data_IF_584000149341
#
_entry.id   IF_584000149341
#
_cell.length_a   1.000
_cell.length_b   1.000
_cell.length_c   1.000
_cell.angle_alpha   90.00
_cell.angle_beta   90.00
_cell.angle_gamma   90.00
#
_symmetry.space_group_name_H-M   'P 1'
#
loop_
_entity.id
_entity.type
_entity.pdbx_description
1 polymer ?
#
# COMPACT_ATOMS: atom_id res chain seq x y z
N UNK A 1 -11.91 -33.79 -55.06
CA UNK A 1 -11.71 -33.04 -53.61
C UNK A 1 -10.38 -33.43 -53.50
N UNK A 2 -9.29 -32.16 -54.00
CA UNK A 2 -8.09 -32.48 -54.02
C UNK A 2 -7.17 -31.94 -52.92
N UNK A 3 -6.95 -32.68 -51.82
CA UNK A 3 -6.19 -32.41 -51.11
C UNK A 3 -4.43 -31.70 -51.17
N UNK A 4 -4.70 -30.57 -50.98
CA UNK A 4 -3.21 -29.93 -51.31
C UNK A 4 -2.57 -30.08 -49.93
N UNK A 5 -1.78 -30.94 -50.64
CA UNK A 5 -0.47 -31.57 -49.29
C UNK A 5 0.34 -30.38 -49.13
N UNK A 6 0.51 -30.13 -47.92
CA UNK A 6 1.69 -28.83 -47.90
C UNK A 6 3.10 -29.39 -48.17
N UNK A 7 3.47 -28.26 -48.91
CA UNK A 7 4.65 -28.26 -49.27
C UNK A 7 5.80 -28.04 -48.07
N UNK A 8 6.50 -28.84 -47.77
CA UNK A 8 7.33 -28.59 -46.76
C UNK A 8 8.38 -27.45 -47.25
N UNK A 9 8.44 -26.39 -46.97
CA UNK A 9 9.51 -25.43 -47.37
C UNK A 9 10.84 -25.72 -46.76
N UNK A 10 11.74 -26.40 -47.30
CA UNK A 10 13.12 -27.19 -46.66
C UNK A 10 14.17 -25.93 -46.84
N UNK A 11 14.33 -24.50 -47.44
CA UNK A 11 14.62 -23.64 -47.25
C UNK A 11 14.15 -21.92 -47.23
N UNK A 12 13.61 -21.89 -46.27
CA UNK A 12 13.04 -20.52 -46.15
C UNK A 12 13.92 -20.02 -44.81
N UNK A 13 14.96 -19.70 -44.57
CA UNK A 13 15.75 -19.18 -43.66
C UNK A 13 16.78 -17.83 -44.36
N UNK A 14 15.80 -16.88 -45.17
CA UNK A 14 16.72 -15.61 -45.36
C UNK A 14 15.64 -14.31 -43.86
N UNK A 15 16.58 -14.37 -43.19
CA UNK A 15 15.89 -13.88 -41.89
C UNK A 15 15.59 -12.24 -41.58
N UNK A 16 14.91 -11.85 -42.54
CA UNK A 16 14.54 -10.26 -42.78
C UNK A 16 14.85 -9.68 -41.49
N UNK A 17 15.49 -8.50 -41.34
CA UNK A 17 15.73 -7.88 -39.31
C UNK A 17 14.39 -7.10 -39.60
N UNK A 18 13.49 -7.69 -37.81
CA UNK A 18 12.20 -7.38 -37.69
C UNK A 18 12.55 -5.77 -37.59
N UNK A 19 11.46 -5.10 -37.43
CA UNK A 19 11.76 -3.53 -37.37
C UNK A 19 11.05 -3.05 -35.99
N UNK A 20 11.71 -2.46 -35.07
CA UNK A 20 11.36 -2.19 -33.72
C UNK A 20 11.34 -0.53 -33.60
N UNK A 21 9.89 -0.52 -34.25
CA UNK A 21 9.27 0.92 -33.60
C UNK A 21 8.59 1.17 -32.35
N UNK A 22 9.52 2.87 -31.43
CA UNK A 22 9.61 2.64 -30.10
C UNK A 22 8.52 3.94 -29.94
N UNK A 23 7.22 4.35 -29.56
CA UNK A 23 6.63 4.98 -29.58
C UNK A 23 6.80 5.45 -28.23
N UNK A 24 7.36 6.80 -27.26
CA UNK A 24 7.33 7.75 -26.07
C UNK A 24 5.96 8.11 -25.52
N UNK A 25 5.40 8.11 -24.59
CA UNK A 25 3.97 9.11 -24.74
C UNK A 25 4.88 9.64 -23.10
N UNK A 26 4.66 10.68 -22.90
CA UNK A 26 4.84 11.18 -22.53
C UNK A 26 3.58 12.52 -21.60
N UNK A 27 2.33 12.42 -22.08
CA UNK A 27 0.94 13.26 -21.85
C UNK A 27 0.55 12.85 -20.99
N UNK A 28 1.09 12.28 -19.63
CA UNK A 28 1.30 12.35 -17.87
C UNK A 28 1.73 13.97 -17.38
N UNK A 29 2.41 14.64 -18.39
CA UNK A 29 2.23 15.86 -17.67
C UNK A 29 1.52 16.82 -18.06
N UNK A 30 0.85 16.70 -18.79
CA UNK A 30 -0.49 17.41 -19.18
C UNK A 30 -1.13 17.61 -17.94
N UNK A 31 -1.67 18.94 -17.71
CA UNK A 31 -2.60 19.36 -16.58
C UNK A 31 -1.79 19.03 -14.87
N UNK A 32 -0.12 19.20 -14.95
CA UNK A 32 0.51 19.11 -13.91
C UNK A 32 0.37 20.67 -13.29
N UNK A 33 -0.06 20.95 -12.18
CA UNK A 33 0.11 22.08 -11.16
C UNK A 33 1.53 22.65 -11.03
N UNK A 34 1.93 23.65 -11.85
CA UNK A 34 3.63 24.23 -11.79
C UNK A 34 3.46 25.24 -10.74
N UNK A 35 2.07 26.15 -10.04
CA UNK A 35 2.29 26.89 -9.11
C UNK A 35 1.09 27.32 -8.95
N UNK A 36 1.10 28.03 -7.45
CA UNK A 36 -0.08 28.11 -6.48
C UNK A 36 0.43 30.10 -6.00
N UNK A 37 0.25 31.15 -6.35
CA UNK A 37 0.20 32.41 -6.31
C UNK A 37 -0.97 32.39 -5.13
N UNK A 38 -0.82 33.28 -3.95
CA UNK A 38 -1.55 33.93 -3.47
C UNK A 38 -1.57 35.39 -3.14
N UNK A 39 -2.51 36.12 -3.61
CA UNK A 39 -2.74 37.80 -3.13
C UNK A 39 -3.59 37.91 -2.06
N UNK A 40 -3.26 38.80 -1.27
CA UNK A 40 -3.84 39.90 -0.40
C UNK A 40 -5.27 40.66 -1.37
N UNK A 41 -5.90 41.43 -0.68
CA UNK A 41 -6.73 42.19 -1.14
C UNK A 41 -6.32 43.32 -2.08
N UNK A 42 -5.21 43.87 -2.19
CA UNK A 42 -4.50 44.96 -2.79
C UNK A 42 -3.55 44.47 -4.02
N UNK A 43 -3.65 43.25 -3.99
CA UNK A 43 -2.71 42.26 -5.43
C UNK A 43 -2.00 42.27 -5.04
N UNK A 44 -1.04 42.52 -3.93
CA UNK A 44 0.58 42.05 -3.19
C UNK A 44 0.72 40.64 -3.68
N UNK A 45 1.01 39.85 -3.57
CA UNK A 45 1.65 38.70 -3.46
C UNK A 45 1.96 38.14 -1.98
N UNK A 46 1.54 37.26 -1.71
CA UNK A 46 1.53 36.87 -0.06
C UNK A 46 2.58 35.75 -0.10
N UNK A 47 2.50 34.88 -1.18
CA UNK A 47 2.30 33.48 -1.01
C UNK A 47 2.83 32.72 -2.14
N UNK A 48 4.19 32.06 -2.89
CA UNK A 48 4.20 31.44 -4.24
C UNK A 48 4.52 30.05 -3.49
N UNK A 49 3.63 28.87 -3.77
CA UNK A 49 4.10 26.99 -3.97
C UNK A 49 4.49 26.93 -5.06
N UNK A 50 5.80 26.52 -5.94
CA UNK A 50 6.46 25.95 -6.81
C UNK A 50 6.13 24.32 -6.54
N UNK A 51 5.40 23.46 -7.57
CA UNK A 51 5.69 21.96 -7.73
C UNK A 51 6.80 22.18 -8.58
N UNK A 52 7.65 20.97 -8.05
CA UNK A 52 8.77 20.41 -9.10
C UNK A 52 8.43 19.07 -9.09
N UNK A 53 9.25 18.70 -10.46
CA UNK A 53 8.60 17.53 -11.52
C UNK A 53 9.79 16.73 -11.75
N UNK A 54 9.96 15.61 -11.52
CA UNK A 54 11.24 14.85 -12.16
C UNK A 54 11.69 14.87 -13.84
N UNK A 55 10.53 15.79 -14.65
CA UNK A 55 11.11 16.39 -15.66
C UNK A 55 11.58 17.58 -16.04
N UNK A 56 11.72 18.38 -15.02
CA UNK A 56 12.06 19.44 -14.80
C UNK A 56 13.44 19.69 -15.20
N UNK A 57 13.80 20.68 -16.37
CA UNK A 57 14.99 20.91 -16.95
C UNK A 57 15.88 19.57 -17.28
N UNK A 58 15.51 18.95 -18.14
CA UNK A 58 15.70 16.93 -17.96
C UNK A 58 15.41 17.07 -19.54
N UNK A 59 16.32 16.32 -20.40
CA UNK A 59 15.84 16.17 -21.76
C UNK A 59 15.27 14.75 -21.62
N UNK A 60 14.30 14.37 -22.98
CA UNK A 60 13.27 13.57 -22.37
C UNK A 60 14.04 11.77 -23.02
N UNK A 61 15.60 12.02 -23.02
CA UNK A 61 16.28 10.90 -23.46
C UNK A 61 16.57 10.45 -22.09
N UNK A 62 16.92 11.13 -21.28
CA UNK A 62 17.92 10.83 -19.72
C UNK A 62 16.89 11.01 -18.84
N UNK A 63 15.51 11.50 -18.84
CA UNK A 63 14.28 11.06 -17.75
C UNK A 63 14.19 9.58 -17.48
N UNK A 64 14.22 8.31 -18.68
CA UNK A 64 14.21 6.88 -18.31
C UNK A 64 15.35 6.61 -17.34
N UNK A 65 16.42 6.87 -17.31
CA UNK A 65 17.40 6.95 -16.52
C UNK A 65 17.44 7.19 -15.24
N UNK A 66 16.80 8.02 -15.15
CA UNK A 66 16.84 9.28 -13.70
C UNK A 66 15.54 8.49 -12.92
N UNK A 67 14.61 8.36 -13.84
CA UNK A 67 13.89 7.31 -13.33
C UNK A 67 13.81 6.48 -12.68
N UNK A 68 14.82 5.39 -13.57
CA UNK A 68 15.48 4.03 -13.01
C UNK A 68 16.14 4.49 -11.71
N UNK A 69 17.44 4.93 -11.93
CA UNK A 69 18.34 5.03 -10.53
C UNK A 69 17.54 5.49 -9.33
N UNK A 70 16.75 6.59 -9.80
CA UNK A 70 16.16 7.41 -8.36
C UNK A 70 14.69 6.45 -7.86
N UNK A 71 14.08 5.96 -8.74
CA UNK A 71 12.63 5.82 -8.49
C UNK A 71 12.12 3.98 -8.85
N UNK A 72 13.44 3.88 -9.18
CA UNK A 72 13.24 2.16 -9.36
C UNK A 72 12.04 1.73 -10.96
N UNK A 73 12.14 2.69 -11.91
CA UNK A 73 10.96 2.50 -12.69
C UNK A 73 9.38 2.58 -12.53
N UNK A 74 9.33 3.33 -10.94
CA UNK A 74 8.28 3.48 -10.33
C UNK A 74 7.02 4.45 -11.67
N UNK A 75 6.23 3.57 -12.01
CA UNK A 75 4.73 4.38 -12.59
C UNK A 75 5.11 4.02 -14.39
N UNK A 76 6.30 3.28 -15.01
CA UNK A 76 6.61 3.49 -16.12
C UNK A 76 5.74 1.84 -16.43
N UNK A 77 5.35 2.24 -17.78
CA UNK A 77 4.46 1.03 -18.47
C UNK A 77 5.20 0.59 -19.81
N UNK A 78 5.67 -0.12 -20.15
CA UNK A 78 5.98 -0.83 -21.27
C UNK A 78 5.03 -1.56 -21.66
N UNK A 79 4.08 -1.59 -22.84
CA UNK A 79 3.23 -2.66 -23.73
C UNK A 79 3.74 -2.77 -25.07
N UNK A 80 4.22 -4.46 -25.71
CA UNK A 80 4.54 -4.68 -26.91
C UNK A 80 3.64 -5.42 -27.50
N UNK A 81 3.65 -4.70 -28.66
CA UNK A 81 2.95 -5.18 -29.87
C UNK A 81 3.22 -5.84 -30.93
N UNK A 82 3.09 -6.76 -31.33
CA UNK A 82 3.53 -7.66 -32.32
C UNK A 82 2.77 -7.84 -33.68
N UNK A 83 3.15 -7.80 -34.52
CA UNK A 83 2.48 -8.16 -35.69
C UNK A 83 3.37 -8.84 -37.05
N UNK A 84 2.82 -9.94 -37.84
CA UNK A 84 3.56 -10.54 -38.73
C UNK A 84 2.60 -10.30 -39.89
N UNK A 85 3.42 -9.82 -41.06
CA UNK A 85 3.10 -9.62 -42.49
C UNK A 85 4.10 -10.66 -43.25
N UNK A 86 3.04 -11.35 -43.95
CA UNK A 86 4.10 -11.20 -45.32
C UNK A 86 3.71 -10.86 -46.79
N UNK A 87 5.41 -10.25 -46.98
CA UNK A 87 5.33 -9.38 -47.99
C UNK A 87 5.71 -10.01 -49.16
N UNK A 88 5.07 -9.79 -50.53
CA UNK A 88 5.74 -10.62 -51.45
C UNK A 88 6.63 -9.42 -52.15
N UNK A 89 7.84 -9.56 -52.51
CA UNK A 89 8.95 -8.76 -53.29
C UNK A 89 9.55 -9.73 -54.39
N UNK A 90 10.13 -8.89 -55.43
CA UNK A 90 11.30 -9.58 -56.43
C UNK A 90 12.51 -9.94 -56.06
N UNK A 91 13.03 -10.75 -56.19
CA UNK A 91 14.39 -11.19 -55.50
C UNK A 91 15.88 -10.91 -57.11
N UNK A 92 16.40 -10.68 -56.65
CA UNK A 92 17.38 -10.06 -57.83
C UNK A 92 17.53 -10.88 -59.02
N UNK A 93 16.67 -11.90 -58.92
CA UNK A 93 16.31 -12.58 -60.27
C UNK A 93 14.69 -12.33 -60.40
N UNK A 94 14.15 -11.50 -60.29
CA UNK A 94 12.69 -10.68 -60.71
C UNK A 94 12.20 -11.88 -60.37
N UNK A 95 12.25 -12.71 -59.06
CA UNK A 95 11.37 -13.98 -59.11
C UNK A 95 10.28 -13.53 -57.87
N UNK A 96 8.84 -13.64 -57.90
CA UNK A 96 8.07 -12.82 -56.53
C UNK A 96 8.31 -14.11 -55.33
N UNK A 97 9.27 -13.73 -54.08
CA UNK A 97 8.96 -14.51 -53.10
C UNK A 97 8.38 -13.95 -52.24
N UNK A 98 7.59 -15.01 -51.32
CA UNK A 98 7.73 -14.63 -49.85
C UNK A 98 8.31 -13.96 -48.79
N UNK A 99 8.43 -13.24 -48.28
CA UNK A 99 8.93 -12.52 -47.55
C UNK A 99 8.00 -12.71 -45.70
N UNK A 100 8.67 -12.99 -44.93
CA UNK A 100 7.77 -13.19 -43.75
C UNK A 100 8.76 -11.44 -42.87
N UNK A 101 7.86 -10.31 -43.09
CA UNK A 101 8.18 -9.49 -42.01
C UNK A 101 7.36 -9.43 -40.32
N UNK A 102 8.31 -9.31 -39.55
CA UNK A 102 7.97 -9.31 -38.14
C UNK A 102 8.20 -7.24 -37.78
N UNK A 103 6.99 -6.62 -37.52
CA UNK A 103 7.13 -5.01 -36.95
C UNK A 103 6.70 -5.85 -35.52
N UNK A 104 7.59 -4.95 -34.71
CA UNK A 104 7.71 -4.56 -33.11
C UNK A 104 7.34 -3.46 -32.74
N UNK A 105 5.96 -3.18 -32.35
CA UNK A 105 5.70 -1.55 -32.03
C UNK A 105 5.57 -1.62 -30.53
N UNK A 106 6.57 -1.00 -29.66
CA UNK A 106 6.80 -0.92 -28.08
C UNK A 106 6.12 0.18 -28.04
N UNK A 107 5.45 0.18 -27.21
CA UNK A 107 4.19 1.75 -26.20
C UNK A 107 4.85 1.78 -25.01
N UNK A 108 5.91 3.20 -24.58
CA UNK A 108 6.51 3.59 -23.91
C UNK A 108 5.64 4.53 -22.83
N UNK A 109 4.88 4.58 -21.79
CA UNK A 109 4.02 5.35 -21.13
C UNK A 109 4.98 6.00 -19.99
N UNK A 110 5.60 6.93 -20.00
CA UNK A 110 6.59 7.59 -18.66
C UNK A 110 5.36 8.41 -17.46
N UNK A 111 5.74 8.07 -16.70
CA UNK A 111 4.68 8.80 -15.82
C UNK A 111 4.71 10.57 -15.10
N UNK A 112 4.27 10.98 -14.41
CA UNK A 112 5.24 12.70 -14.12
C UNK A 112 5.23 12.37 -12.70
N UNK A 113 6.35 12.43 -12.28
CA UNK A 113 7.15 12.79 -10.93
C UNK A 113 7.32 13.65 -10.13
N UNK A 114 6.17 14.08 -9.07
CA UNK A 114 6.82 14.96 -8.26
C UNK A 114 7.31 15.16 -7.44
N UNK A 115 8.73 15.69 -8.11
CA UNK A 115 10.48 15.77 -7.01
C UNK A 115 9.95 16.30 -5.55
N UNK A 116 9.35 17.41 -5.94
CA UNK A 116 9.28 18.48 -4.34
C UNK A 116 7.99 19.51 -4.83
N UNK A 117 8.34 20.76 -3.72
CA UNK A 117 7.54 21.61 -3.64
C UNK A 117 8.55 23.08 -2.99
N UNK A 118 8.36 23.95 -3.54
CA UNK A 118 9.49 24.71 -2.99
C UNK A 118 7.81 26.12 -2.09
N UNK A 119 7.74 26.47 -1.10
CA UNK A 119 7.03 27.71 -0.45
C UNK A 119 7.98 28.73 -0.11
N UNK A 120 7.28 29.83 -1.15
CA UNK A 120 8.22 30.92 -0.68
C UNK A 120 6.95 32.04 0.04
N UNK A 121 6.98 32.30 1.34
CA UNK A 121 6.27 33.23 2.14
C UNK A 121 6.95 34.69 2.14
N UNK A 122 6.11 35.62 1.39
CA UNK A 122 7.34 36.90 0.93
C UNK A 122 6.81 37.60 1.95
N UNK A 123 5.77 37.26 3.40
CA UNK A 123 5.26 38.33 4.32
C UNK A 123 6.75 38.30 5.13
N UNK A 124 7.05 36.76 5.61
CA UNK A 124 8.03 36.03 6.32
C UNK A 124 9.45 36.34 5.87
N UNK A 125 9.76 36.58 4.60
CA UNK A 125 10.91 36.19 3.57
C UNK A 125 11.47 34.86 4.06
N UNK A 126 10.55 34.17 4.33
CA UNK A 126 10.91 32.47 4.65
C UNK A 126 10.52 31.95 3.41
N UNK A 127 12.04 30.83 2.92
CA UNK A 127 11.28 29.54 1.76
C UNK A 127 11.46 28.17 2.51
N UNK A 128 10.30 27.48 2.05
CA UNK A 128 10.88 26.19 2.84
C UNK A 128 10.88 25.39 1.36
N UNK A 129 11.20 24.32 0.76
CA UNK A 129 11.54 23.58 -0.05
C UNK A 129 11.20 22.25 0.83
N UNK A 130 10.37 20.90 0.02
CA UNK A 130 10.34 19.75 0.55
C UNK A 130 10.92 19.41 -0.98
N UNK A 131 11.48 18.07 -0.71
CA UNK A 131 11.80 17.39 -2.01
C UNK A 131 11.88 15.83 -0.98
N UNK A 132 11.07 14.98 -2.23
CA UNK A 132 10.66 14.01 -2.46
C UNK A 132 12.00 12.57 -2.55
N UNK A 133 12.20 12.04 -1.73
CA UNK A 133 13.39 10.82 -1.63
C UNK A 133 12.87 9.40 -2.28
N UNK A 134 11.87 9.09 -1.62
CA UNK A 134 11.21 7.59 -2.13
C UNK A 134 10.10 7.94 -1.87
N UNK A 135 8.98 6.66 -2.58
CA UNK A 135 7.81 6.32 -2.88
C UNK A 135 7.71 5.12 -2.66
N UNK A 136 6.25 5.09 -1.93
CA UNK A 136 5.89 3.30 -1.63
C UNK A 136 5.56 2.80 -2.83
N UNK A 137 6.35 1.52 -3.93
CA UNK A 137 5.99 1.43 -5.00
C UNK A 137 4.03 1.08 -5.32
N UNK A 138 3.53 1.03 -4.78
CA UNK A 138 2.17 -0.04 -4.38
C UNK A 138 0.69 1.63 -4.85
N UNK A 139 1.10 2.08 -3.41
CA UNK A 139 0.52 3.67 -3.45
C UNK A 139 0.89 4.82 -4.08
N UNK A 140 1.99 4.83 -4.23
CA UNK A 140 2.58 5.99 -5.07
C UNK A 140 2.69 7.00 -3.99
N UNK A 141 2.66 7.01 -2.70
CA UNK A 141 2.59 7.82 -1.37
C UNK A 141 3.96 8.31 -1.29
N UNK A 142 4.14 8.84 -0.75
CA UNK A 142 5.56 9.77 -0.39
C UNK A 142 6.43 9.10 0.37
N UNK A 143 7.65 8.17 1.15
CA UNK A 143 7.96 7.26 1.90
C UNK A 143 8.48 8.43 2.60
N UNK A 144 9.81 8.82 1.65
CA UNK A 144 10.50 9.31 2.38
C UNK A 144 10.77 11.02 1.57
N UNK A 145 10.67 12.53 2.56
CA UNK A 145 10.83 13.64 2.17
C UNK A 145 11.87 15.14 3.32
N UNK A 146 12.53 14.73 2.42
CA UNK A 146 13.31 15.98 3.17
C UNK A 146 12.83 17.34 2.90
N UNK A 147 12.20 18.09 4.24
CA UNK A 147 11.81 19.88 4.05
C UNK A 147 13.41 20.31 4.69
N UNK A 148 13.84 21.36 4.43
CA UNK A 148 14.65 22.72 4.40
C UNK A 148 14.18 23.83 4.24
N UNK A 149 14.21 24.39 5.35
CA UNK A 149 14.42 25.98 5.88
C UNK A 149 15.14 27.00 5.03
N UNK A 150 14.96 28.30 5.01
CA UNK A 150 15.98 29.31 4.78
C UNK A 150 17.30 29.72 5.82
N UNK A 151 16.61 28.97 7.26
CA UNK A 151 17.46 28.89 8.52
C UNK A 151 18.70 28.05 8.03
N UNK A 152 18.75 26.50 6.98
CA UNK A 152 19.55 25.76 7.37
C UNK A 152 19.04 24.62 7.95
N UNK A 153 18.04 24.95 8.63
CA UNK A 153 17.23 23.61 9.19
C UNK A 153 16.84 22.86 8.06
N UNK A 154 17.32 21.38 8.47
CA UNK A 154 16.60 20.02 7.43
C UNK A 154 16.14 18.83 8.23
N UNK A 155 14.56 18.39 7.80
CA UNK A 155 13.91 17.56 8.57
C UNK A 155 14.14 16.73 7.52
N UNK A 156 13.92 15.55 7.89
CA UNK A 156 13.35 14.43 6.42
C UNK A 156 12.40 13.30 7.74
N UNK A 157 11.43 13.30 6.65
CA UNK A 157 9.93 12.93 7.35
C UNK A 157 10.17 11.37 6.53
N UNK A 158 10.03 10.05 7.34
CA UNK A 158 10.13 9.19 6.89
C UNK A 158 8.71 7.89 7.09
N UNK A 159 8.33 7.66 6.53
CA UNK A 159 6.35 6.89 6.72
C UNK A 159 7.27 5.85 5.98
N UNK A 160 6.63 4.17 7.45
CA UNK A 160 6.25 3.09 6.55
C UNK A 160 4.91 2.35 6.42
N UNK A 161 4.71 1.99 5.30
CA UNK A 161 3.36 1.59 5.02
C UNK A 161 3.04 0.22 5.94
N UNK A 162 1.78 0.29 6.90
CA UNK A 162 1.49 -0.60 7.42
C UNK A 162 1.32 -2.19 6.75
N UNK A 163 1.23 -1.82 5.50
CA UNK A 163 1.36 -3.58 4.79
C UNK A 163 2.88 -4.03 4.94
N UNK A 164 3.61 -3.44 5.16
CA UNK A 164 4.89 -4.07 5.42
C UNK A 164 5.35 -5.05 6.82
N UNK A 165 4.04 -4.42 7.38
CA UNK A 165 4.34 -5.46 8.59
C UNK A 165 3.18 -5.77 8.92
N UNK A 166 1.98 -5.87 8.13
CA UNK A 166 0.75 -6.88 8.35
C UNK A 166 0.73 -7.52 6.77
N UNK A 167 1.13 -8.36 6.39
CA UNK A 167 1.11 -8.77 4.92
C UNK A 167 -0.39 -9.31 4.67
N UNK A 168 -1.69 -8.85 5.69
CA UNK A 168 -2.72 -8.94 5.78
C UNK A 168 -3.64 -8.17 5.19
N UNK A 169 -2.87 -6.45 4.79
CA UNK A 169 -3.27 -5.37 4.60
C UNK A 169 -2.55 -5.35 3.23
N UNK A 170 -1.93 -6.04 2.40
CA UNK A 170 -1.19 -5.49 1.05
C UNK A 170 -1.84 -6.04 0.38
N UNK A 171 -1.97 -6.32 -1.11
CA UNK A 171 -2.35 -6.67 -2.41
C UNK A 171 -3.25 -7.46 -1.87
N UNK A 172 -4.56 -7.29 -3.05
CA UNK A 172 -5.31 -8.55 -2.67
C UNK A 172 -4.72 -9.62 -3.76
N UNK A 173 -4.15 -9.36 -4.63
CA UNK A 173 -3.66 -10.58 -5.80
C UNK A 173 -2.91 -11.30 -4.80
N UNK A 174 -2.11 -10.65 -3.71
CA UNK A 174 -1.76 -11.25 -2.64
C UNK A 174 -2.38 -11.96 -1.93
N UNK A 175 -3.40 -12.23 -1.33
CA UNK A 175 -4.36 -12.71 -0.73
C UNK A 175 -4.64 -11.06 0.92
N UNK A 176 -3.94 -9.83 0.54
CA UNK A 176 -3.98 -8.99 0.99
C UNK A 176 -5.75 -8.26 0.97
N UNK A 177 -5.89 -7.09 1.56
CA UNK A 177 -7.25 -6.67 1.56
C UNK A 177 -7.23 -5.29 0.45
N UNK A 178 -6.14 -4.83 -0.09
CA UNK A 178 -5.80 -3.56 -0.77
C UNK A 178 -5.62 -2.30 0.01
N UNK A 179 -5.36 -2.29 1.24
CA UNK A 179 -5.46 -1.54 2.56
C UNK A 179 -3.71 -0.83 2.21
N UNK A 180 -3.27 0.10 0.72
CA UNK A 180 -1.96 -0.11 0.79
C UNK A 180 -1.65 1.14 1.22
N UNK A 181 -2.58 2.27 1.79
CA UNK A 181 -2.07 4.22 1.87
C UNK A 181 -2.27 3.70 3.67
N UNK A 182 -2.58 2.82 4.22
CA UNK A 182 -2.58 2.71 5.68
C UNK A 182 -0.71 3.53 6.14
N UNK A 183 -0.52 4.18 7.31
CA UNK A 183 0.57 4.52 8.02
C UNK A 183 0.90 3.45 8.88
N UNK A 184 1.81 2.62 8.88
CA UNK A 184 2.24 2.16 9.92
C UNK A 184 3.76 2.69 11.08
N UNK A 185 4.26 3.26 10.45
CA UNK A 185 5.26 4.32 11.55
C UNK A 185 5.44 5.55 11.00
N UNK A 186 6.01 6.70 11.23
CA UNK A 186 6.32 7.77 10.98
C UNK A 186 7.68 8.58 11.87
N UNK A 187 8.29 8.54 11.18
CA UNK A 187 10.07 9.39 11.79
C UNK A 187 10.30 10.21 11.66
N UNK A 188 10.67 11.61 12.50
CA UNK A 188 11.32 12.41 11.54
C UNK A 188 12.65 12.74 11.92
N UNK A 189 13.33 12.99 11.18
CA UNK A 189 15.09 13.47 11.88
C UNK A 189 15.28 14.86 11.24
N UNK A 190 15.78 15.12 12.18
CA UNK A 190 17.41 16.75 11.95
C UNK A 190 18.32 15.72 10.89
N UNK A 191 18.88 16.12 9.69
CA UNK A 191 19.88 16.19 9.03
C UNK A 191 20.49 16.94 8.64
N UNK A 192 21.63 16.44 8.26
CA UNK A 192 23.07 17.07 7.29
C UNK A 192 23.14 17.49 6.07
N UNK A 193 23.56 18.22 5.85
CA UNK A 193 23.59 19.43 4.71
C UNK A 193 23.78 18.47 3.16
N UNK A 194 24.41 17.61 3.70
CA UNK A 194 24.58 16.82 2.50
C UNK A 194 23.49 15.47 2.63
N UNK A 195 22.61 15.37 3.43
CA UNK A 195 21.91 14.47 3.15
C UNK A 195 21.02 13.48 1.86
N UNK A 196 21.04 15.13 0.94
CA UNK A 196 20.08 14.58 -0.18
C UNK A 196 21.27 13.80 -1.33
N UNK A 197 22.71 13.76 -1.54
CA UNK A 197 23.47 13.42 -1.99
C UNK A 197 23.49 11.59 -1.98
N UNK A 198 23.42 11.36 -0.23
CA UNK A 198 23.67 10.01 0.45
C UNK A 198 22.58 9.71 1.31
N UNK A 199 21.47 9.82 0.85
CA UNK A 199 20.36 9.86 1.56
C UNK A 199 20.13 8.58 2.55
N UNK A 200 20.98 7.31 1.86
CA UNK A 200 20.93 5.90 3.22
C UNK A 200 22.25 5.90 3.71
N UNK A 201 22.92 7.03 4.07
CA UNK A 201 23.85 6.88 5.17
C UNK A 201 23.48 7.35 6.00
N UNK A 202 23.88 6.65 6.69
CA UNK A 202 23.08 7.05 8.17
C UNK A 202 24.19 7.57 9.34
N UNK A 203 24.79 8.15 8.87
CA UNK A 203 25.72 9.20 9.53
C UNK A 203 25.48 10.88 9.60
N UNK A 204 24.14 10.75 8.26
CA UNK A 204 23.80 11.82 8.08
C UNK A 204 22.75 12.25 8.87
N UNK A 205 22.37 10.90 9.60
CA UNK A 205 21.07 11.78 10.67
C UNK A 205 21.64 12.25 11.66
N UNK A 206 21.30 13.18 11.86
CA UNK A 206 22.27 13.73 13.22
C UNK A 206 21.47 13.52 14.30
N UNK A 207 20.09 13.62 14.22
CA UNK A 207 19.06 13.21 15.90
C UNK A 207 17.64 12.69 14.92
N UNK A 208 17.12 12.46 16.35
CA UNK A 208 15.62 11.81 15.95
C UNK A 208 14.73 13.11 16.63
N UNK A 209 13.96 13.90 15.94
CA UNK A 209 12.91 14.79 16.34
C UNK A 209 11.90 13.88 17.05
N UNK A 210 11.26 13.21 16.31
CA UNK A 210 10.33 12.03 17.08
C UNK A 210 9.69 10.76 16.05
N UNK A 211 9.23 9.70 16.72
CA UNK A 211 8.67 8.65 16.09
C UNK A 211 7.03 8.26 16.25
N UNK A 212 6.63 7.98 15.70
CA UNK A 212 4.65 7.27 16.17
C UNK A 212 4.61 6.35 15.40
N UNK A 213 4.11 5.37 16.11
CA UNK A 213 4.00 3.96 15.40
C UNK A 213 1.74 4.07 15.68
N UNK A 214 1.24 4.10 14.75
CA UNK A 214 -0.04 2.85 14.32
C UNK A 214 0.22 1.35 14.34
N UNK A 215 -0.07 0.85 14.74
CA UNK A 215 -0.46 -1.02 15.11
C UNK A 215 -2.11 -1.10 14.39
N UNK A 216 -1.92 -1.89 13.99
CA UNK A 216 -2.94 -2.73 13.15
C UNK A 216 -3.58 -4.22 13.93
N UNK A 217 -4.51 -4.50 13.86
CA UNK A 217 -5.25 -5.78 14.47
C UNK A 217 -6.47 -6.55 13.86
N UNK A 218 -6.47 -7.58 13.35
CA UNK A 218 -7.97 -7.87 13.20
C UNK A 218 -8.78 -8.84 14.15
N UNK A 219 -8.09 -8.60 15.32
CA UNK A 219 -8.32 -8.97 16.71
C UNK A 219 -8.84 -7.60 17.51
N UNK A 220 -9.42 -7.33 17.24
CA UNK A 220 -10.49 -5.89 18.48
C UNK A 220 -11.50 -6.89 19.16
N UNK A 221 -12.19 -6.49 20.24
CA UNK A 221 -13.47 -6.85 20.77
C UNK A 221 -14.36 -5.92 20.11
N UNK A 222 -16.02 -6.38 19.55
CA UNK A 222 -16.54 -5.70 19.36
C UNK A 222 -18.02 -5.39 19.91
N UNK A 223 -18.56 -4.42 19.63
CA UNK A 223 -19.61 -4.03 20.45
C UNK A 223 -20.66 -4.72 19.96
N UNK A 224 -21.91 -5.33 20.85
CA UNK A 224 -23.07 -5.87 20.53
C UNK A 224 -22.45 -7.65 20.28
N UNK A 225 -21.34 -7.63 19.60
CA UNK A 225 -20.72 -9.31 19.89
C UNK A 225 -20.40 -9.81 20.97
N UNK A 226 -20.89 -9.51 22.03
CA UNK A 226 -21.02 -10.56 23.22
C UNK A 226 -20.71 -11.98 22.35
N UNK A 227 -18.94 -12.07 22.56
CA UNK A 227 -18.02 -13.35 22.31
C UNK A 227 -19.56 -14.41 22.31
N UNK A 228 -19.81 -14.52 21.15
CA UNK A 228 -21.23 -15.28 21.31
C UNK A 228 -20.68 -16.87 21.73
N UNK A 229 -21.06 -17.12 23.15
CA UNK A 229 -21.06 -18.57 23.63
C UNK A 229 -21.80 -19.21 22.59
N UNK A 230 -21.52 -19.72 21.24
CA UNK A 230 -22.20 -20.45 20.50
C UNK A 230 -22.93 -21.80 21.03
N UNK A 231 -24.29 -21.44 21.78
CA UNK A 231 -24.33 -23.07 22.59
C UNK A 231 -25.45 -23.67 20.97
N UNK A 232 -24.72 -24.77 20.72
CA UNK A 232 -25.12 -25.30 19.79
C UNK A 232 -26.67 -25.98 20.22
N UNK A 233 -28.06 -24.97 19.89
CA UNK A 233 -29.14 -26.11 20.10
C UNK A 233 -29.30 -27.48 19.38
N UNK A 234 -29.92 -28.50 19.52
CA UNK A 234 -30.18 -29.83 19.62
C UNK A 234 -30.31 -29.90 17.87
N UNK A 235 -29.31 -30.49 17.44
CA UNK A 235 -29.17 -31.01 15.94
C UNK A 235 -30.22 -31.72 15.53
N UNK A 236 -31.17 -31.17 14.84
CA UNK A 236 -32.36 -31.88 14.64
C UNK A 236 -32.54 -33.16 13.80
N UNK A 237 -31.80 -32.81 12.33
CA UNK A 237 -31.33 -33.87 11.48
C UNK A 237 -30.48 -33.61 10.75
N UNK A 238 -29.72 -34.83 10.55
CA UNK A 238 -28.41 -35.13 9.95
C UNK A 238 -27.83 -34.66 8.40
N UNK A 239 -28.76 -34.32 7.65
CA UNK A 239 -28.37 -33.77 6.34
C UNK A 239 -28.32 -32.20 5.98
N UNK A 240 -29.32 -31.54 7.24
CA UNK A 240 -29.32 -29.77 7.52
C UNK A 240 -28.90 -29.55 8.27
N UNK A 241 -27.93 -28.81 9.30
CA UNK A 241 -27.78 -29.00 10.72
C UNK A 241 -28.12 -27.46 10.58
N UNK A 242 -29.33 -26.91 11.33
CA UNK A 242 -29.54 -26.08 11.59
C UNK A 242 -29.51 -25.65 12.95
N UNK A 243 -28.56 -24.46 13.74
CA UNK A 243 -27.80 -23.77 14.30
C UNK A 243 -28.81 -22.72 15.09
N UNK A 244 -29.35 -22.71 16.13
CA UNK A 244 -30.26 -21.41 17.17
C UNK A 244 -28.78 -21.11 17.75
N UNK A 245 -28.41 -19.83 17.55
CA UNK A 245 -28.37 -19.09 18.38
C UNK A 245 -28.65 -17.99 19.41
N UNK A 246 -28.95 -18.95 20.82
CA UNK A 246 -29.29 -18.45 22.29
C UNK A 246 -28.44 -17.23 22.54
N UNK A 247 -28.62 -15.84 22.63
CA UNK A 247 -27.83 -14.74 23.13
C UNK A 247 -26.94 -13.93 22.14
N UNK A 248 -27.76 -13.88 20.43
CA UNK A 248 -27.19 -12.36 20.01
C UNK A 248 -27.55 -11.04 19.72
N UNK A 249 -26.94 -9.96 20.63
CA UNK A 249 -27.50 -9.18 20.37
C UNK A 249 -27.24 -8.05 19.20
N UNK A 250 -26.32 -9.24 18.58
CA UNK A 250 -26.58 -8.91 17.12
C UNK A 250 -26.66 -9.89 15.86
N UNK A 251 -27.73 -8.94 14.91
CA UNK A 251 -27.92 -9.91 13.93
C UNK A 251 -27.14 -9.98 12.43
N UNK A 252 -26.97 -11.45 12.48
CA UNK A 252 -25.87 -11.73 11.60
C UNK A 252 -26.83 -11.65 10.03
N UNK A 253 -25.90 -11.19 9.08
CA UNK A 253 -26.92 -11.03 8.03
C UNK A 253 -27.19 -12.48 6.99
N UNK A 254 -27.95 -12.58 6.18
CA UNK A 254 -28.05 -13.79 5.68
C UNK A 254 -26.91 -13.38 4.32
N UNK A 255 -25.76 -14.34 3.83
CA UNK A 255 -24.98 -14.43 3.34
C UNK A 255 -23.23 -14.10 3.66
N UNK A 256 -23.70 -13.63 5.27
CA UNK A 256 -22.34 -13.39 6.03
C UNK A 256 -21.68 -14.88 5.54
N UNK A 257 -19.88 -14.52 5.48
CA UNK A 257 -19.10 -15.73 5.55
C UNK A 257 -18.13 -15.46 6.82
N UNK A 258 -18.17 -16.30 7.16
CA UNK A 258 -17.36 -16.27 9.02
C UNK A 258 -15.94 -17.77 9.02
N UNK A 259 -15.25 -17.61 9.85
CA UNK A 259 -14.56 -18.59 10.09
C UNK A 259 -14.85 -19.17 11.68
N UNK A 260 -14.70 -20.10 11.69
CA UNK A 260 -14.18 -20.41 13.47
C UNK A 260 -13.61 -21.69 13.68
N UNK A 261 -12.54 -21.36 14.44
CA UNK A 261 -11.80 -22.59 14.98
C UNK A 261 -12.12 -23.44 15.74
N UNK A 262 -12.32 -24.75 15.53
CA UNK A 262 -12.47 -26.57 16.54
C UNK A 262 -11.94 -27.49 16.39
N UNK A 263 -11.20 -27.52 17.99
CA UNK A 263 -10.02 -28.90 17.71
C UNK A 263 -8.55 -28.82 16.82
N UNK A 264 -8.33 -27.43 17.06
CA UNK A 264 -7.34 -26.81 16.03
C UNK A 264 -7.79 -26.97 14.31
N UNK A 265 -9.10 -27.13 13.61
CA UNK A 265 -9.49 -27.12 12.75
C UNK A 265 -9.89 -25.44 12.30
N UNK A 266 -9.67 -24.58 11.42
CA UNK A 266 -10.44 -23.78 10.70
C UNK A 266 -11.68 -24.04 9.80
N UNK A 267 -12.65 -24.00 10.60
CA UNK A 267 -14.00 -24.04 9.55
C UNK A 267 -14.42 -23.06 8.99
N UNK A 268 -14.96 -22.90 7.95
CA UNK A 268 -15.95 -21.70 7.22
C UNK A 268 -16.78 -21.97 7.26
N UNK A 269 -17.83 -20.65 7.48
CA UNK A 269 -19.32 -21.05 7.53
C UNK A 269 -19.88 -19.81 7.01
N UNK A 270 -20.99 -19.94 6.12
CA UNK A 270 -21.89 -18.99 5.40
C UNK A 270 -23.23 -19.26 5.63
N UNK A 271 -23.95 -18.11 6.46
CA UNK A 271 -25.49 -17.66 7.05
C UNK A 271 -26.32 -17.93 6.13
N UNK A 272 -27.51 -18.75 5.72
CA UNK A 272 -27.95 -19.06 4.33
C UNK A 272 -29.54 -18.30 4.77
N UNK A 273 -29.93 -18.86 6.16
CA UNK A 273 -31.13 -17.88 5.74
C UNK A 273 -31.26 -17.54 7.55
N UNK A 274 -31.74 -16.36 8.08
CA UNK A 274 -32.00 -15.61 9.29
C UNK A 274 -33.49 -16.47 9.86
N UNK A 275 -34.15 -16.97 10.58
CA UNK A 275 -34.87 -17.72 10.68
C UNK A 275 -35.84 -17.06 11.94
N UNK A 276 -35.11 -15.94 12.29
CA UNK A 276 -35.56 -15.05 13.55
C UNK A 276 -35.48 -15.78 14.96
N UNK A 277 -35.67 -14.66 15.68
CA UNK A 277 -35.29 -14.83 17.25
C UNK A 277 -34.26 -15.48 17.50
N UNK A 278 -33.05 -14.86 16.35
CA UNK A 278 -31.29 -14.68 16.63
C UNK A 278 -31.46 -16.52 16.50
N UNK A 279 -32.09 -17.27 15.33
CA UNK A 279 -31.47 -18.13 14.50
C UNK A 279 -30.95 -18.41 13.59
N UNK A 280 -30.20 -18.73 12.93
CA UNK A 280 -29.40 -18.26 11.68
C UNK A 280 -29.20 -20.29 10.95
N UNK A 281 -29.63 -20.25 9.82
CA UNK A 281 -29.26 -21.20 8.97
C UNK A 281 -27.78 -21.42 8.73
N UNK A 282 -27.10 -22.07 9.31
CA UNK A 282 -25.38 -21.75 8.54
C UNK A 282 -25.28 -23.37 7.92
N UNK A 283 -24.19 -23.01 6.59
CA UNK A 283 -23.53 -23.76 5.86
C UNK A 283 -22.39 -24.21 5.89
N UNK A 284 -21.77 -24.98 7.03
CA UNK A 284 -20.19 -25.49 7.47
C UNK A 284 -19.57 -26.17 6.28
N UNK A 285 -18.59 -25.70 5.13
CA UNK A 285 -17.79 -26.08 4.53
C UNK A 285 -16.78 -26.98 5.28
N UNK A 286 -17.10 -28.48 4.99
CA UNK A 286 -15.62 -29.75 5.44
C UNK A 286 -15.56 -29.68 7.22
N UNK A 287 -16.92 -29.23 7.77
CA UNK A 287 -16.97 -29.87 9.03
C UNK A 287 -16.78 -31.12 9.54
N UNK A 288 -16.03 -31.52 10.42
CA UNK A 288 -16.32 -32.92 11.45
C UNK A 288 -17.71 -33.06 12.08
N UNK A 289 -17.85 -34.27 12.71
CA UNK A 289 -19.01 -34.31 13.20
C UNK A 289 -19.09 -33.72 14.76
N UNK A 290 -19.70 -32.37 15.32
CA UNK A 290 -20.09 -31.86 16.65
C UNK A 290 -20.59 -33.08 17.52
N UNK A 291 -20.43 -32.91 18.41
CA UNK A 291 -21.07 -33.74 19.59
C UNK A 291 -21.78 -32.97 20.28
N UNK A 292 -23.02 -32.75 20.32
CA UNK A 292 -24.40 -32.44 21.38
C UNK A 292 -23.74 -31.61 22.20
N UNK A 293 -23.55 -30.37 22.54
CA UNK A 293 -23.74 -29.87 23.56
C UNK A 293 -22.25 -28.98 23.62
N UNK A 294 -21.19 -29.03 22.71
CA UNK A 294 -19.93 -28.26 22.96
C UNK A 294 -20.14 -26.80 22.40
N UNK A 295 -19.05 -25.79 23.04
CA UNK A 295 -19.50 -24.32 22.84
C UNK A 295 -18.21 -24.13 22.07
N UNK A 296 -18.26 -23.33 20.97
CA UNK A 296 -17.54 -23.26 19.76
C UNK A 296 -17.10 -21.64 19.77
N UNK A 297 -16.25 -21.44 19.87
CA UNK A 297 -16.04 -19.65 19.94
C UNK A 297 -15.63 -19.26 18.37
N UNK A 298 -16.27 -18.69 17.87
CA UNK A 298 -15.97 -18.15 16.82
C UNK A 298 -15.54 -16.11 16.55
N UNK A 299 -14.61 -15.90 16.03
CA UNK A 299 -14.12 -14.61 15.96
C UNK A 299 -13.96 -14.43 14.67
N UNK A 300 -14.93 -13.02 14.52
CA UNK A 300 -15.29 -12.83 13.15
C UNK A 300 -13.94 -12.12 12.83
N UNK A 301 -13.09 -12.59 11.69
CA UNK A 301 -11.86 -11.72 11.24
C UNK A 301 -12.31 -11.52 9.64
N UNK A 302 -12.47 -10.05 9.90
CA UNK A 302 -12.40 -9.87 8.35
C UNK A 302 -11.75 -8.60 7.64
N UNK A 303 -11.77 -7.56 8.66
CA UNK A 303 -10.72 -6.50 8.54
C UNK A 303 -10.11 -6.28 9.87
N UNK A 304 -8.63 -5.01 9.02
CA UNK A 304 -7.68 -4.68 9.63
C UNK A 304 -8.35 -3.60 10.36
N UNK A 305 -8.36 -3.15 11.68
CA UNK A 305 -8.59 -2.07 11.99
C UNK A 305 -7.38 -1.28 12.99
N UNK A 306 -7.26 0.18 13.20
CA UNK A 306 -6.38 0.53 14.03
C UNK A 306 -6.69 0.01 15.46
N UNK A 307 -5.37 -0.28 16.02
CA UNK A 307 -5.65 -0.77 17.05
C UNK A 307 -4.68 -0.02 18.67
N UNK A 308 -3.91 0.26 18.09
CA UNK A 308 -2.85 0.91 19.74
C UNK A 308 -1.92 2.22 18.49
N UNK A 309 -1.71 3.30 19.31
CA UNK A 309 -1.22 4.70 18.92
C UNK A 309 0.04 4.56 19.66
N UNK A 310 1.10 4.03 19.10
CA UNK A 310 2.47 4.79 20.16
C UNK A 310 3.39 5.95 19.87
N UNK A 311 4.20 6.71 20.80
CA UNK A 311 4.89 7.72 20.73
C UNK A 311 6.21 7.15 20.73
N UNK A 312 7.29 7.39 20.45
CA UNK A 312 8.80 8.15 21.13
C UNK A 312 8.70 8.71 22.08
N UNK A 313 9.10 8.52 23.63
CA UNK A 313 9.11 9.59 24.57
C UNK A 313 10.62 9.43 24.43
N UNK A 314 11.93 8.48 24.17
CA UNK A 314 13.15 8.42 24.43
C UNK A 314 13.61 8.26 26.06
N UNK A 315 14.99 8.66 25.96
CA UNK A 315 14.85 9.26 27.39
C UNK A 315 15.59 10.52 27.39
N UNK A 316 14.93 11.74 27.92
CA UNK A 316 15.03 12.86 28.27
C UNK A 316 16.54 13.55 29.06
N UNK A 317 16.88 13.01 29.49
CA UNK A 317 18.21 12.77 30.32
C UNK A 317 19.01 12.84 28.94
N UNK A 318 19.07 12.40 27.78
CA UNK A 318 19.99 12.09 26.46
C UNK A 318 19.65 12.91 25.17
N UNK A 319 18.77 13.70 25.65
CA UNK A 319 18.35 15.40 24.49
C UNK A 319 19.60 15.96 24.59
N UNK A 320 19.84 16.21 23.64
CA UNK A 320 20.88 16.86 22.85
C UNK A 320 20.52 18.27 22.36
N UNK A 321 20.16 19.54 22.55
CA UNK A 321 19.54 20.60 21.90
C UNK A 321 18.37 20.19 21.25
N UNK A 322 17.29 18.94 22.13
CA UNK A 322 16.04 19.25 21.68
C UNK A 322 15.96 17.82 20.39
N UNK A 323 17.13 16.99 20.51
CA UNK A 323 17.10 15.77 19.48
C UNK A 323 17.77 14.77 20.37
N UNK A 324 17.12 13.84 20.25
CA UNK A 324 17.17 12.52 20.83
C UNK A 324 18.37 11.43 20.11
N UNK A 325 19.66 11.03 20.29
CA UNK A 325 21.13 10.74 19.68
C UNK A 325 19.98 9.01 19.00
N UNK A 326 20.67 9.34 17.46
CA UNK A 326 20.46 7.87 16.71
C UNK A 326 20.81 6.72 16.91
N UNK A 327 22.19 6.71 17.71
CA UNK A 327 22.62 5.48 18.86
C UNK A 327 21.35 5.03 19.93
N UNK A 328 20.93 5.68 20.27
CA UNK A 328 19.80 5.40 21.56
C UNK A 328 18.17 4.85 20.92
N UNK A 329 18.12 5.43 19.80
CA UNK A 329 16.57 4.97 19.08
C UNK A 329 16.62 4.14 18.90
N UNK A 330 15.88 2.95 19.42
CA UNK A 330 15.44 1.93 19.17
C UNK A 330 13.91 1.84 18.12
N UNK A 331 14.30 0.96 16.73
CA UNK A 331 12.67 1.18 16.22
C UNK A 331 11.94 0.39 16.95
N UNK A 332 10.34 0.50 16.92
CA UNK A 332 9.33 -0.51 17.18
C UNK A 332 9.22 -1.76 16.87
N UNK A 333 9.47 -2.80 17.43
CA UNK A 333 9.19 -3.48 17.45
C UNK A 333 8.06 -4.67 17.47
N UNK A 334 7.15 -4.06 18.60
CA UNK A 334 6.03 -5.02 18.83
C UNK A 334 4.49 -4.51 18.20
N UNK A 335 5.20 -5.39 16.74
CA UNK A 335 4.20 -5.03 15.85
C UNK A 335 2.62 -5.96 15.94
N UNK A 336 2.87 -7.30 16.30
CA UNK A 336 1.64 -8.19 16.71
C UNK A 336 0.74 -7.62 18.06
N UNK A 337 0.04 -8.37 18.27
CA UNK A 337 -0.75 -8.82 19.56
C UNK A 337 -0.49 -9.40 20.38
N UNK A 338 -0.34 -8.55 22.06
CA UNK A 338 0.70 -9.13 22.90
C UNK A 338 2.29 -9.02 23.54
N UNK A 339 3.17 -8.33 22.16
CA UNK A 339 4.11 -8.13 22.08
C UNK A 339 4.10 -6.79 22.97
N UNK A 340 5.25 -6.62 23.87
CA UNK A 340 5.61 -5.65 24.62
C UNK A 340 6.89 -4.59 23.69
N UNK A 341 6.12 -3.39 23.82
CA UNK A 341 7.32 -2.73 23.35
C UNK A 341 8.24 -2.10 23.85
N UNK A 342 9.80 -1.96 23.30
CA UNK A 342 10.91 -0.87 24.15
C UNK A 342 10.30 -0.23 25.09
N UNK A 343 11.01 0.29 26.62
CA UNK A 343 9.88 1.12 27.46
C UNK A 343 10.37 2.36 26.83
N UNK A 344 11.15 3.07 25.85
CA UNK A 344 11.42 4.04 25.46
C UNK A 344 9.97 4.31 24.31
N UNK A 345 8.97 3.67 24.03
CA UNK A 345 7.61 3.80 23.28
C UNK A 345 6.62 3.67 24.56
N UNK A 346 6.07 4.61 24.26
CA UNK A 346 4.95 4.91 25.05
C UNK A 346 3.23 5.10 24.79
N UNK A 347 2.42 4.19 25.06
CA UNK A 347 1.28 4.15 24.21
C UNK A 347 0.37 4.86 24.69
N UNK A 348 -0.73 5.86 24.32
CA UNK A 348 -0.90 7.02 23.93
C UNK A 348 -1.97 6.81 24.05
N UNK A 349 -2.82 5.86 23.10
CA UNK A 349 -4.02 5.42 23.28
C UNK A 349 -4.26 3.69 22.53
N UNK A 350 -5.37 3.20 22.99
CA UNK A 350 -5.94 1.90 22.35
C UNK A 350 -7.23 1.67 22.34
N UNK A 351 -7.62 1.43 21.23
CA UNK A 351 -9.20 0.85 20.70
C UNK A 351 -9.57 -0.19 21.76
N UNK A 352 -10.37 -0.29 22.58
CA UNK A 352 -10.73 -1.97 23.12
C UNK A 352 -11.61 -2.06 22.66
N UNK A 353 -12.85 -1.39 21.93
CA UNK A 353 -14.20 -1.87 21.36
C UNK A 353 -14.46 -1.10 20.06
N UNK A 354 -15.00 -2.11 18.76
CA UNK A 354 -15.33 -1.67 17.70
C UNK A 354 -16.77 -1.64 17.34
N UNK A 355 -17.51 -0.78 16.64
CA UNK A 355 -18.57 -1.26 15.92
C UNK A 355 -18.48 -2.29 14.93
N UNK A 356 -19.56 -2.83 14.40
CA UNK A 356 -19.51 -3.31 12.98
C UNK A 356 -18.97 -3.27 11.80
N UNK A 357 -19.13 -1.82 11.88
CA UNK A 357 -18.41 -1.06 10.41
C UNK A 357 -16.88 -0.35 10.75
N UNK A 358 -16.06 -1.11 12.23
CA UNK A 358 -15.02 -0.95 12.54
C UNK A 358 -14.36 1.00 12.91
N UNK A 359 -15.63 1.39 13.14
CA UNK A 359 -15.62 2.76 14.06
C UNK A 359 -14.86 2.02 15.31
N UNK A 360 -14.18 2.73 16.09
CA UNK A 360 -14.33 2.77 17.71
C UNK A 360 -15.19 3.69 18.22
N UNK A 361 -15.35 2.41 19.77
CA UNK A 361 -16.63 2.75 20.01
C UNK A 361 -16.14 3.21 21.81
N UNK A 362 -15.16 2.40 22.13
CA UNK A 362 -14.41 2.19 23.57
C UNK A 362 -12.96 2.89 23.21
N UNK A 363 -12.07 3.57 23.70
CA UNK A 363 -10.44 3.66 23.82
C UNK A 363 -10.29 4.24 24.81
N UNK A 364 -9.36 3.77 25.12
CA UNK A 364 -8.39 3.69 26.31
C UNK A 364 -7.07 4.52 26.37
N UNK A 365 -7.02 5.75 26.98
CA UNK A 365 -5.94 6.78 26.78
C UNK A 365 -5.07 6.36 27.77
N UNK A 366 -3.87 7.31 28.05
CA UNK A 366 -2.24 6.76 29.00
C UNK A 366 -2.75 6.88 30.29
N UNK A 367 -4.36 7.45 30.63
CA UNK A 367 -4.25 8.04 31.88
C UNK A 367 -5.33 6.47 32.48
N UNK A 368 -5.87 5.26 31.78
CA UNK A 368 -6.79 4.63 32.07
C UNK A 368 -8.31 5.17 31.51
#
# INVERSE_FOLDING_TARGET
>A
MNERIPRNCESCTEYWPGKTITMRDYSSRLGNLISVSTYDGENNLISKQETNYLHDNIDNETYREKLAVKYGNQGFTSELFNEFRIVVKKDEEDNLKDYNMAVLAVKEVYPSVVSGTTTTNYKTGITTTTKNLAFDFYSGAVTRAVSSDSYGNRYLSESIPAYHKYPGMGLAMKGGKNMLVQIGANCTYKVSENYEDEPDNAANKLGLVGASVQTWSQVIDMAGITNPRLQFGRVIHAAQRIFAFNDLNNTLYVGAKFWFEYNDYLIKGEVISDEGKDNYFIRLNGAPVFTQGEIIKGTFRNTFSKKSIYTWKGDDQELNNGLYPIANFSEFNAWQNGETPDAQWQKNSEITLIDVYSHALEAEDING
#
